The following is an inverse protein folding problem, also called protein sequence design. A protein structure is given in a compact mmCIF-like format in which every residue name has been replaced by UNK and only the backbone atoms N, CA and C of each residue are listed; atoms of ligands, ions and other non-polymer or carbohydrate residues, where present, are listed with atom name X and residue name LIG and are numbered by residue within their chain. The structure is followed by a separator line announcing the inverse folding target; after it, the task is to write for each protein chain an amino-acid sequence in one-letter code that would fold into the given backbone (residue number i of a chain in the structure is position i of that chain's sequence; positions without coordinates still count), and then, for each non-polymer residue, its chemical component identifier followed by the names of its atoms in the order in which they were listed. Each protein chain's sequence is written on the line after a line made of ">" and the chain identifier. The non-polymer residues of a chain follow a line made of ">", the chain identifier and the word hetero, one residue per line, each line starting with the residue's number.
data_IF_047615231685
#
_entry.id   IF_047615231685
#
_cell.length_a   1.000
_cell.length_b   1.000
_cell.length_c   1.000
_cell.angle_alpha   90.00
_cell.angle_beta   90.00
_cell.angle_gamma   90.00
#
_symmetry.space_group_name_H-M   'P 1'
#
loop_
_entity.id
_entity.type
_entity.pdbx_description
1 polymer ?
#
# COMPACT_ATOMS: atom_id res chain seq x y z
N UNK A 1 -10.76 6.14 6.47
CA UNK A 1 -9.91 6.68 5.03
C UNK A 1 -9.29 7.57 5.90
N UNK A 2 -7.35 8.01 5.53
CA UNK A 2 -6.76 8.41 6.51
C UNK A 2 -6.31 9.97 6.10
N UNK A 3 -6.86 10.77 4.84
CA UNK A 3 -6.47 11.30 4.46
C UNK A 3 -7.35 12.88 3.76
N UNK A 4 -7.12 13.85 3.62
CA UNK A 4 -8.40 14.98 4.06
C UNK A 4 -7.87 16.01 3.08
N UNK A 5 -8.78 17.46 2.65
CA UNK A 5 -7.86 18.27 1.93
C UNK A 5 -7.31 19.64 3.07
N UNK A 6 -6.59 20.26 2.08
CA UNK A 6 -5.42 19.95 1.11
C UNK A 6 -4.78 18.50 1.89
N UNK A 7 -4.74 17.54 0.96
CA UNK A 7 -4.18 16.48 1.46
C UNK A 7 -2.02 16.43 1.13
N UNK A 8 -1.80 17.51 0.56
CA UNK A 8 -0.57 17.88 0.32
C UNK A 8 -0.24 19.19 1.23
N UNK A 9 0.87 18.80 1.93
CA UNK A 9 1.32 20.45 2.51
C UNK A 9 2.10 21.28 1.49
N UNK A 10 2.70 22.61 1.88
CA UNK A 10 3.32 23.38 1.07
C UNK A 10 4.54 22.92 0.70
N UNK A 11 4.71 21.39 1.28
CA UNK A 11 6.04 21.14 1.25
C UNK A 11 6.55 19.60 0.35
N UNK A 12 4.74 19.54 -0.29
CA UNK A 12 4.66 18.44 -1.04
C UNK A 12 4.68 17.18 -0.27
N UNK A 13 4.46 16.90 0.85
CA UNK A 13 4.04 15.96 2.11
C UNK A 13 2.43 15.43 2.12
N UNK A 14 2.46 14.28 2.03
CA UNK A 14 1.17 13.81 2.09
C UNK A 14 1.14 14.02 3.76
N UNK A 15 -0.53 14.92 3.69
CA UNK A 15 -1.12 15.10 5.23
C UNK A 15 -2.08 14.58 5.89
N UNK A 16 -2.49 13.79 7.02
CA UNK A 16 -3.37 13.70 7.75
C UNK A 16 -5.16 14.36 7.21
N UNK A 17 -6.03 13.64 7.08
CA UNK A 17 -7.16 14.43 6.92
C UNK A 17 -7.48 14.97 8.56
N UNK A 18 -7.87 16.46 8.78
CA UNK A 18 -8.00 17.08 9.50
C UNK A 18 -9.50 16.31 10.32
N UNK A 19 -10.36 16.23 9.38
CA UNK A 19 -11.86 16.41 9.75
C UNK A 19 -11.63 14.68 9.94
N UNK A 20 -11.02 13.27 9.69
CA UNK A 20 -11.10 12.54 10.68
C UNK A 20 -9.79 11.92 11.33
N UNK A 21 -8.86 12.32 10.86
CA UNK A 21 -7.79 12.31 11.70
C UNK A 21 -7.19 13.42 13.13
N UNK A 22 -8.30 14.25 13.74
CA UNK A 22 -7.54 15.91 14.04
C UNK A 22 -6.41 15.79 14.09
N UNK A 23 -5.94 14.33 15.30
CA UNK A 23 -4.89 13.99 15.71
C UNK A 23 -3.29 13.41 14.80
N UNK A 24 -3.43 13.82 13.80
CA UNK A 24 -2.86 13.05 13.07
C UNK A 24 -2.29 11.93 13.20
N UNK A 25 -1.50 11.21 11.94
CA UNK A 25 -1.12 9.63 11.89
C UNK A 25 -0.30 9.30 12.92
N UNK A 26 0.68 10.01 13.46
CA UNK A 26 1.87 10.14 14.13
C UNK A 26 1.12 9.63 16.06
N UNK A 27 0.39 10.56 16.30
CA UNK A 27 -0.42 10.00 16.83
C UNK A 27 -1.10 9.16 17.79
N UNK A 28 -2.32 8.27 16.01
CA UNK A 28 -2.81 7.22 16.30
C UNK A 28 -1.55 5.66 16.04
N UNK A 29 -0.74 6.23 15.44
CA UNK A 29 0.85 4.92 15.43
C UNK A 29 0.92 4.80 17.00
N UNK A 30 1.72 5.99 17.60
CA UNK A 30 1.98 5.90 18.47
C UNK A 30 0.41 5.15 20.42
N UNK A 31 -0.48 5.85 19.66
CA UNK A 31 -1.14 5.41 20.55
C UNK A 31 -1.69 3.71 20.36
N UNK A 32 -1.31 2.81 19.09
CA UNK A 32 -1.51 1.83 18.55
C UNK A 32 -0.35 0.71 19.24
N UNK A 33 0.62 1.31 18.75
CA UNK A 33 2.19 0.84 19.77
C UNK A 33 2.05 0.63 20.91
N UNK A 34 1.39 2.00 22.00
CA UNK A 34 1.03 2.04 23.30
C UNK A 34 0.25 0.72 23.74
N UNK A 35 -0.20 -0.20 22.72
CA UNK A 35 -1.17 -1.44 22.98
C UNK A 35 -0.45 -2.59 22.65
N UNK A 36 0.53 -2.56 22.22
CA UNK A 36 1.81 -4.02 21.34
C UNK A 36 1.06 -3.72 20.03
N UNK A 37 0.57 -3.48 19.14
CA UNK A 37 -0.17 -3.64 17.88
C UNK A 37 0.60 -2.70 16.83
N UNK A 38 0.36 -2.80 15.59
CA UNK A 38 1.15 -2.30 14.62
C UNK A 38 -0.07 -1.40 13.58
N UNK A 39 0.93 -0.38 12.76
CA UNK A 39 -0.21 0.16 12.37
C UNK A 39 -0.25 0.22 10.56
N UNK A 40 -1.37 -0.02 9.91
CA UNK A 40 -1.05 -0.09 8.67
C UNK A 40 -1.67 1.11 8.11
N UNK A 41 -0.88 1.93 6.86
CA UNK A 41 -1.70 2.79 5.95
C UNK A 41 -1.79 2.27 4.59
N UNK A 42 -2.54 2.91 3.27
CA UNK A 42 -2.84 2.88 2.35
C UNK A 42 -2.62 3.69 1.24
N UNK A 43 -1.59 3.40 0.46
CA UNK A 43 -1.19 4.49 -0.56
C UNK A 43 -1.43 3.82 -1.96
N UNK A 44 -0.95 4.37 -3.27
CA UNK A 44 -1.56 3.74 -4.79
C UNK A 44 -0.39 4.53 -5.80
N UNK A 45 -0.10 3.10 -6.33
CA UNK A 45 0.92 3.34 -7.63
C UNK A 45 0.75 3.92 -8.51
N UNK A 46 -0.43 4.61 -8.49
CA UNK A 46 -0.73 6.11 -9.53
C UNK A 46 -0.78 7.43 -9.27
N UNK A 47 -1.34 8.27 -9.75
CA UNK A 47 -1.62 9.79 -9.63
C UNK A 47 -2.97 9.86 -8.46
N UNK A 48 -3.60 9.59 -8.09
CA UNK A 48 -4.86 9.17 -7.44
C UNK A 48 -5.13 7.67 -6.50
N UNK A 49 -5.48 7.59 -5.59
CA UNK A 49 -5.83 6.37 -5.02
C UNK A 49 -7.31 6.03 -5.89
N UNK A 50 -7.61 4.93 -5.55
CA UNK A 50 -9.10 4.14 -6.03
C UNK A 50 -10.47 5.06 -6.22
N UNK A 51 -10.58 5.33 -5.18
CA UNK A 51 -11.87 6.02 -4.50
C UNK A 51 -11.40 7.33 -4.57
N UNK A 52 -10.83 7.91 -5.45
CA UNK A 52 -10.48 9.31 -6.33
C UNK A 52 -10.37 10.87 -5.05
N UNK A 53 -10.50 10.07 -3.76
CA UNK A 53 -10.72 11.11 -3.08
C UNK A 53 -9.11 11.92 -2.36
N UNK A 54 -7.93 10.65 -2.58
CA UNK A 54 -6.86 11.18 -2.15
C UNK A 54 -5.56 10.81 -3.17
N UNK A 55 -4.49 12.02 -3.05
CA UNK A 55 -3.27 11.82 -3.87
C UNK A 55 -3.05 9.63 -3.81
N UNK A 56 -2.42 9.31 -4.98
CA UNK A 56 -1.16 8.58 -4.80
C UNK A 56 -0.12 9.25 -5.27
N UNK A 57 1.27 7.86 -4.67
CA UNK A 57 2.38 8.50 -4.47
C UNK A 57 3.38 8.16 -5.90
N UNK A 58 2.52 8.04 -6.91
CA UNK A 58 3.30 7.90 -8.06
C UNK A 58 4.36 9.17 -8.35
N UNK A 59 5.28 9.40 -8.55
CA UNK A 59 6.52 9.35 -8.39
C UNK A 59 7.26 10.86 -7.69
N UNK A 60 6.99 10.53 -6.17
CA UNK A 60 6.77 11.05 -5.24
C UNK A 60 7.12 10.15 -3.99
N UNK A 61 7.41 8.23 -4.33
CA UNK A 61 7.50 7.53 -3.84
C UNK A 61 8.31 7.47 -2.42
N UNK A 62 10.02 8.17 -2.58
CA UNK A 62 10.78 8.31 -1.48
C UNK A 62 10.11 9.50 -0.37
N UNK A 63 9.48 10.48 -0.97
CA UNK A 63 8.97 11.27 -0.18
C UNK A 63 7.44 11.00 0.71
N UNK A 64 7.10 10.20 0.32
CA UNK A 64 6.15 9.56 0.78
C UNK A 64 6.43 8.39 1.75
N UNK A 65 7.39 7.41 1.51
CA UNK A 65 8.30 6.27 1.66
C UNK A 65 8.62 6.76 3.34
N UNK A 66 9.06 7.91 3.53
CA UNK A 66 9.74 9.09 4.02
C UNK A 66 8.70 9.56 5.42
N UNK A 67 8.08 10.01 4.67
CA UNK A 67 6.93 10.39 5.47
C UNK A 67 5.87 9.67 6.72
N UNK A 68 5.33 8.40 5.96
CA UNK A 68 5.21 6.87 6.61
C UNK A 68 6.01 6.43 7.42
N UNK A 69 7.73 6.43 7.42
CA UNK A 69 8.32 6.50 8.50
C UNK A 69 8.22 7.28 9.77
N UNK A 70 8.54 8.62 9.06
CA UNK A 70 8.40 9.67 10.43
C UNK A 70 6.79 9.51 10.89
N UNK A 71 5.81 9.02 10.62
CA UNK A 71 4.74 8.45 11.60
C UNK A 71 4.74 7.02 12.12
N UNK A 72 5.54 6.40 12.22
CA UNK A 72 5.57 5.31 12.66
C UNK A 72 4.67 3.93 12.17
N UNK A 73 4.54 3.84 10.66
CA UNK A 73 3.49 3.42 10.11
C UNK A 73 4.47 2.21 10.24
N UNK A 74 3.74 0.75 9.97
CA UNK A 74 4.53 -0.25 10.07
C UNK A 74 4.07 -1.42 8.66
N UNK A 75 3.06 -0.71 8.15
CA UNK A 75 2.88 -1.52 6.71
C UNK A 75 1.56 -0.63 6.18
N UNK A 76 2.42 -1.14 4.44
CA UNK A 76 1.41 -0.06 3.56
C UNK A 76 0.95 -0.83 2.52
N UNK A 77 -0.35 -1.13 2.25
CA UNK A 77 -0.83 -1.80 0.98
C UNK A 77 -0.94 -0.63 0.35
N UNK A 78 -0.59 -1.17 -1.48
CA UNK A 78 -0.04 -0.11 -2.35
C UNK A 78 -0.89 -0.62 -3.29
N UNK A 79 -2.02 0.18 -4.01
CA UNK A 79 -2.77 0.11 -4.81
C UNK A 79 -2.17 0.51 -6.32
N UNK A 80 -3.13 -0.33 -7.28
CA UNK A 80 -2.16 0.04 -8.95
C UNK A 80 -4.11 1.25 -9.36
N UNK A 81 -4.60 2.07 -9.18
CA UNK A 81 -5.57 3.05 -9.98
C UNK A 81 -4.44 3.91 -10.18
N UNK A 82 -5.24 4.54 -11.61
CA UNK A 82 -4.87 6.14 -11.87
C UNK A 82 -3.46 5.86 -12.54
N UNK A 83 -2.67 4.96 -13.31
CA UNK A 83 -1.48 4.67 -13.28
C UNK A 83 -0.61 4.94 -14.14
N UNK A 84 -1.86 5.86 -15.13
CA UNK A 84 -1.33 6.18 -17.09
C UNK A 84 -0.64 5.57 -17.45
N UNK A 85 -1.33 3.99 -17.98
CA UNK A 85 -1.04 3.30 -18.30
C UNK A 85 0.36 2.60 -18.60
N UNK A 86 1.00 2.97 -17.52
CA UNK A 86 2.21 2.25 -16.75
C UNK A 86 2.36 0.60 -16.30
N UNK A 87 2.81 -0.05 -16.76
CA UNK A 87 2.94 -1.35 -15.79
C UNK A 87 3.35 -1.27 -14.56
N UNK A 88 2.64 -2.44 -13.55
CA UNK A 88 3.04 -2.56 -12.13
C UNK A 88 4.35 -2.79 -11.87
N UNK A 89 4.79 -3.18 -12.23
CA UNK A 89 6.46 -4.50 -11.58
C UNK A 89 7.92 -2.72 -11.29
N UNK A 90 7.79 -2.02 -12.50
CA UNK A 90 8.17 -0.33 -12.46
C UNK A 90 7.50 0.06 -11.15
N UNK A 91 6.68 0.59 -11.16
CA UNK A 91 6.33 1.27 -10.26
C UNK A 91 6.38 0.67 -8.82
N UNK A 92 6.21 -0.87 -8.82
CA UNK A 92 5.58 -1.19 -6.86
C UNK A 92 7.97 -1.17 -6.67
N UNK A 93 8.48 -1.56 -7.58
CA UNK A 93 9.99 -1.68 -7.17
C UNK A 93 10.54 -0.48 -7.11
N UNK A 94 10.34 0.76 -7.62
CA UNK A 94 10.49 2.41 -7.15
C UNK A 94 10.09 2.10 -5.68
N UNK A 95 8.65 2.20 -5.36
CA UNK A 95 8.12 1.94 -3.77
C UNK A 95 8.66 1.45 -3.09
N UNK A 96 8.73 0.05 -3.51
CA UNK A 96 9.97 -1.22 -2.58
C UNK A 96 11.49 -0.59 -2.04
N UNK A 97 12.26 0.29 -3.00
CA UNK A 97 13.17 1.05 -2.70
C UNK A 97 12.86 2.27 -1.73
N UNK A 98 12.10 3.02 -2.17
CA UNK A 98 11.79 4.21 -0.92
C UNK A 98 11.62 4.10 0.04
N UNK A 99 10.59 2.72 0.35
CA UNK A 99 10.65 1.90 2.13
C UNK A 99 11.58 1.17 2.08
N UNK A 100 12.67 0.63 1.55
CA UNK A 100 14.02 -0.26 2.32
C UNK A 100 14.82 1.47 2.70
N UNK A 101 14.50 2.43 2.30
CA UNK A 101 15.41 3.69 2.60
C UNK A 101 14.90 4.69 3.67
N UNK A 102 13.64 4.01 3.90
CA UNK A 102 12.72 5.13 4.79
C UNK A 102 13.53 5.25 5.96
N UNK A 103 14.21 4.29 6.66
CA UNK A 103 14.61 4.49 7.42
C UNK A 103 13.88 3.30 8.90
N UNK A 104 12.65 3.07 8.74
CA UNK A 104 12.13 2.31 9.45
C UNK A 104 11.48 0.83 8.03
N UNK A 105 11.41 -0.59 8.80
CA UNK A 105 11.43 -1.59 8.45
C UNK A 105 9.15 -1.21 8.14
N UNK A 106 8.83 -1.28 6.93
CA UNK A 106 7.76 -1.06 6.43
C UNK A 106 7.27 -2.48 5.60
N UNK A 107 6.19 -3.14 6.21
CA UNK A 107 5.61 -4.42 5.37
C UNK A 107 5.59 -3.88 4.55
N UNK A 108 5.57 -4.96 3.14
CA UNK A 108 4.85 -4.39 1.67
C UNK A 108 4.13 -4.48 1.09
N UNK A 109 2.75 -4.89 1.15
CA UNK A 109 1.74 -5.20 0.62
C UNK A 109 1.59 -5.00 -1.19
N UNK A 110 1.49 -5.80 -2.16
CA UNK A 110 0.96 -5.26 -3.39
C UNK A 110 -0.38 -5.15 -3.67
N UNK A 111 -1.00 -4.67 -4.30
CA UNK A 111 -2.81 -4.88 -4.63
C UNK A 111 -2.59 -4.14 -6.05
N UNK A 112 -1.73 -5.16 -7.20
CA UNK A 112 -2.80 -4.68 -8.56
C UNK A 112 -3.33 -5.57 -9.06
N UNK A 113 -4.03 -6.34 -8.57
CA UNK A 113 -5.56 -7.45 -8.43
C UNK A 113 -4.96 -8.71 -9.66
N UNK A 114 -3.59 -9.10 -9.32
CA UNK A 114 -3.16 -10.29 -10.36
C UNK A 114 -2.77 -9.73 -11.79
N UNK A 115 -2.32 -8.52 -11.93
CA UNK A 115 -2.13 -8.14 -12.95
C UNK A 115 -0.79 -7.83 -13.32
N UNK A 116 -0.48 -8.74 -14.56
CA UNK A 116 0.67 -9.24 -15.09
C UNK A 116 2.12 -10.53 -14.03
N UNK A 117 0.76 -10.76 -13.47
CA UNK A 117 0.96 -12.61 -12.56
C UNK A 117 1.60 -11.85 -11.27
N UNK A 118 1.93 -11.81 -10.27
CA UNK A 118 2.55 -10.71 -9.19
C UNK A 118 3.14 -12.11 -8.89
N UNK A 119 2.91 -12.76 -8.65
CA UNK A 119 3.45 -14.24 -8.09
C UNK A 119 5.14 -14.63 -8.57
N UNK A 120 5.32 -14.39 -9.79
CA UNK A 120 6.46 -14.89 -10.61
C UNK A 120 7.17 -13.65 -10.37
N UNK A 121 7.20 -12.72 -9.78
CA UNK A 121 7.76 -11.19 -9.67
C UNK A 121 8.13 -10.22 -8.52
N UNK A 122 7.16 -10.31 -8.19
CA UNK A 122 6.74 -9.74 -6.64
C UNK A 122 7.64 -10.05 -5.42
N UNK A 123 7.87 -11.25 -4.95
CA UNK A 123 8.77 -11.90 -4.00
C UNK A 123 10.16 -11.32 -3.85
N UNK A 124 10.60 -10.75 -4.42
CA UNK A 124 11.72 -9.72 -4.42
C UNK A 124 11.29 -8.07 -4.60
N UNK A 125 10.52 -7.67 -4.42
CA UNK A 125 9.61 -6.06 -4.17
C UNK A 125 9.12 -6.35 -2.96
N UNK A 126 8.06 -6.83 -2.76
CA UNK A 126 7.32 -6.88 -1.59
C UNK A 126 7.50 -8.32 -0.34
N UNK A 127 6.29 -7.85 0.63
CA UNK A 127 6.26 -9.19 1.36
C UNK A 127 5.09 -9.67 1.04
N UNK A 128 4.32 -9.29 0.63
CA UNK A 128 2.83 -10.20 0.06
C UNK A 128 2.50 -9.54 -1.55
N UNK A 129 1.31 -10.18 -2.22
CA UNK A 129 1.02 -9.43 -3.44
C UNK A 129 -0.63 -10.28 -3.24
N UNK A 130 -1.53 -9.42 -3.96
CA UNK A 130 -2.49 -9.76 -4.41
C UNK A 130 -2.40 -10.30 -5.69
N UNK A 131 -3.63 -11.73 -5.87
CA UNK A 131 -3.03 -12.37 -6.91
C UNK A 131 -4.73 -12.41 -7.77
N UNK A 132 -5.83 -11.64 -7.40
CA UNK A 132 -7.23 -11.52 -7.88
C UNK A 132 -7.77 -9.96 -7.84
N UNK A 133 -9.04 -9.92 -8.49
CA UNK A 133 -9.57 -8.72 -8.19
C UNK A 133 -10.26 -9.37 -7.01
N UNK A 134 -11.02 -7.05 -6.29
CA UNK A 134 -11.79 -7.09 -5.36
C UNK A 134 -12.15 -8.39 -4.48
N UNK A 135 -12.74 -9.31 -3.39
CA UNK A 135 -13.35 -10.10 -2.68
C UNK A 135 -14.69 -8.96 -2.54
N UNK A 136 -15.73 -10.13 -2.86
CA UNK A 136 -17.41 -9.75 -2.41
C UNK A 136 -18.23 -10.54 -1.29
N UNK A 137 -19.24 -9.65 -0.61
CA UNK A 137 -18.97 -11.19 0.42
C UNK A 137 -20.45 -11.55 -0.06
N UNK A 138 -20.31 -12.50 -0.60
CA UNK A 138 -20.84 -13.76 -1.04
C UNK A 138 -19.71 -15.05 -2.04
N UNK A 139 -20.86 -16.47 -1.35
CA UNK A 139 -19.89 -17.86 -1.65
C UNK A 139 -19.20 -17.44 -3.18
N UNK A 140 -19.58 -17.08 -4.00
CA UNK A 140 -19.21 -17.31 -5.80
C UNK A 140 -17.81 -16.48 -5.79
N UNK A 141 -17.91 -15.26 -5.23
CA UNK A 141 -16.57 -14.72 -5.28
C UNK A 141 -15.80 -15.55 -4.46
N UNK A 142 -15.84 -15.88 -3.42
CA UNK A 142 -14.73 -16.51 -2.28
C UNK A 142 -14.06 -18.00 -2.76
N UNK A 143 -15.40 -18.67 -3.71
CA UNK A 143 -14.59 -19.71 -3.78
C UNK A 143 -13.95 -19.63 -5.16
N UNK A 144 -14.55 -18.49 -6.14
CA UNK A 144 -13.66 -18.32 -7.31
C UNK A 144 -12.11 -17.66 -6.87
N UNK A 145 -11.83 -16.69 -6.31
CA UNK A 145 -11.04 -16.32 -5.54
C UNK A 145 -9.97 -17.64 -4.76
N UNK A 146 -10.58 -18.21 -4.32
CA UNK A 146 -9.61 -19.36 -3.56
C UNK A 146 -9.03 -20.82 -4.82
N UNK A 147 -10.01 -20.72 -6.06
CA UNK A 147 -9.43 -21.25 -7.21
C UNK A 147 -8.58 -20.66 -7.87
N UNK A 148 -8.85 -19.48 -8.15
CA UNK A 148 -7.67 -18.56 -8.76
C UNK A 148 -6.35 -18.81 -8.10
N UNK A 149 -6.09 -18.61 -6.86
CA UNK A 149 -4.97 -18.37 -5.82
C UNK A 149 -4.24 -19.25 -6.06
N UNK A 150 -5.15 -20.73 -5.84
CA UNK A 150 -4.17 -22.08 -6.02
C UNK A 150 -3.30 -22.31 -7.08
N UNK A 151 -3.18 -21.95 -8.30
CA UNK A 151 -1.99 -21.89 -9.10
C UNK A 151 -1.12 -21.30 -8.34
N UNK A 152 -0.78 -20.43 -7.74
CA UNK A 152 0.37 -19.71 -7.27
C UNK A 152 1.30 -20.26 -6.31
N UNK A 153 0.51 -21.25 -5.43
CA UNK A 153 0.54 -22.30 -4.37
C UNK A 153 2.51 -22.31 -3.77
N UNK A 154 3.18 -23.00 -5.56
CA UNK A 154 4.37 -22.54 -5.54
C UNK A 154 5.60 -21.12 -5.52
N UNK A 155 4.66 -20.53 -5.36
CA UNK A 155 5.63 -19.07 -5.22
C UNK A 155 5.34 -18.72 -4.33
N UNK A 156 4.43 -18.94 -2.89
CA UNK A 156 4.38 -18.63 -2.08
C UNK A 156 5.37 -19.26 -0.72
N UNK A 157 5.91 -17.61 0.49
CA UNK A 157 7.35 -18.66 1.32
C UNK A 157 7.16 -17.62 2.23
N UNK A 158 8.25 -17.96 3.32
CA UNK A 158 8.29 -16.96 4.02
C UNK A 158 8.90 -15.83 3.77
N UNK A 159 8.68 -14.36 3.85
CA UNK A 159 8.60 -13.11 3.15
C UNK A 159 8.82 -12.73 2.25
N UNK A 160 7.45 -13.54 1.69
CA UNK A 160 6.99 -13.23 0.70
C UNK A 160 7.19 -15.06 -0.19
#
# INVERSE_FOLDING_TARGET
>A
MIVGQPMIDSQGNLVANPSTFPSGIKVLADYVHGKGLKLGVYGDAGSRTCSNKMPGSLGYEEQDAKTFASWGVDYLKYDNCNVQGLSPQPRYINMSKALLNSGRDIFFSLCEWGMNDPATWASGVGNSWRTTGDIQDNWASMTAIADANDKWASYAGPGG
#
